data_IF_290372202739
#
_entry.id   IF_290372202739
#
_cell.length_a   1.000
_cell.length_b   1.000
_cell.length_c   1.000
_cell.angle_alpha   90.00
_cell.angle_beta   90.00
_cell.angle_gamma   90.00
#
_symmetry.space_group_name_H-M   'P 1'
#
loop_
_entity.id
_entity.type
_entity.pdbx_description
1 polymer ?
#
# COMPACT_ATOMS: atom_id res chain seq x y z
N UNK A 1 5.99 -16.24 12.17
CA UNK A 1 5.45 -15.95 11.23
C UNK A 1 5.77 -15.65 9.61
N UNK A 2 6.69 -14.87 9.84
CA UNK A 2 7.26 -14.63 8.34
C UNK A 2 8.64 -15.24 7.44
N UNK A 3 8.97 -16.50 8.58
CA UNK A 3 10.17 -16.71 7.80
C UNK A 3 9.30 -18.37 7.28
N UNK A 4 8.36 -18.58 8.30
CA UNK A 4 7.40 -19.94 7.53
C UNK A 4 6.45 -19.41 6.69
N UNK A 5 6.04 -18.43 6.55
CA UNK A 5 5.64 -18.49 5.26
C UNK A 5 6.66 -18.22 4.18
N UNK A 6 7.18 -16.97 4.28
CA UNK A 6 8.28 -17.42 3.19
C UNK A 6 9.41 -18.96 3.14
N UNK A 7 9.33 -19.82 3.33
CA UNK A 7 9.32 -21.27 3.39
C UNK A 7 8.37 -22.22 2.97
N UNK A 8 6.73 -22.08 3.50
CA UNK A 8 5.57 -22.56 3.17
C UNK A 8 4.27 -22.22 2.13
N UNK A 9 4.66 -21.10 1.97
CA UNK A 9 3.54 -20.28 0.86
C UNK A 9 4.04 -19.98 -0.46
N UNK A 10 2.97 -20.06 -1.40
CA UNK A 10 3.86 -20.07 -2.85
C UNK A 10 3.79 -18.47 -3.39
N UNK A 11 3.37 -17.26 -2.40
CA UNK A 11 3.81 -16.09 -2.29
C UNK A 11 3.14 -15.33 -0.92
N UNK A 12 3.23 -14.28 -1.25
CA UNK A 12 2.86 -13.27 0.29
C UNK A 12 2.71 -11.83 0.04
N UNK A 13 1.66 -11.50 0.08
CA UNK A 13 1.49 -10.32 0.19
C UNK A 13 1.61 -9.42 1.41
N UNK A 14 2.34 -8.80 1.65
CA UNK A 14 2.49 -7.76 2.81
C UNK A 14 2.02 -6.78 2.94
N UNK A 15 1.13 -6.11 3.99
CA UNK A 15 0.36 -4.82 4.04
C UNK A 15 0.49 -4.32 4.81
N UNK A 16 1.16 -2.62 4.71
CA UNK A 16 0.77 -1.77 5.64
C UNK A 16 1.91 -1.74 6.86
N UNK A 17 2.08 -2.42 7.98
CA UNK A 17 2.45 -2.52 8.64
C UNK A 17 3.48 -4.13 8.36
N UNK A 18 2.98 -4.61 8.30
CA UNK A 18 3.11 -6.26 7.80
C UNK A 18 4.40 -5.68 6.32
N UNK A 19 4.12 -5.40 5.70
CA UNK A 19 5.11 -4.60 4.85
C UNK A 19 6.57 -3.84 5.42
N UNK A 20 5.98 -3.07 6.33
CA UNK A 20 7.20 -2.92 6.36
C UNK A 20 8.14 -3.46 7.82
N UNK A 21 7.67 -3.77 8.79
CA UNK A 21 8.18 -5.02 9.18
C UNK A 21 8.77 -6.37 8.40
N UNK A 22 8.07 -6.69 7.12
CA UNK A 22 8.55 -7.80 6.28
C UNK A 22 9.90 -7.43 5.63
N UNK A 23 9.91 -5.93 5.52
CA UNK A 23 10.99 -5.49 5.07
C UNK A 23 12.23 -5.30 5.86
N UNK A 24 12.11 -4.76 7.04
CA UNK A 24 13.27 -4.57 7.88
C UNK A 24 13.66 -6.03 8.54
N UNK A 25 12.58 -7.38 8.48
CA UNK A 25 13.09 -8.54 9.17
C UNK A 25 13.97 -8.74 8.16
N UNK A 26 13.51 -9.20 6.84
CA UNK A 26 14.36 -10.15 5.77
C UNK A 26 15.41 -8.89 4.84
N UNK A 27 15.22 -7.79 4.88
CA UNK A 27 16.70 -7.14 4.35
C UNK A 27 17.01 -5.74 5.00
N UNK A 28 16.45 -5.36 6.31
CA UNK A 28 16.99 -4.64 7.46
C UNK A 28 16.64 -2.88 6.83
N UNK A 29 15.40 -2.79 6.00
CA UNK A 29 15.08 -1.41 5.68
C UNK A 29 14.72 -1.05 6.82
N UNK A 30 14.86 0.16 7.18
CA UNK A 30 14.36 0.88 8.32
C UNK A 30 12.86 1.17 8.13
N UNK A 31 12.25 1.51 9.02
CA UNK A 31 11.01 2.36 9.38
C UNK A 31 11.51 4.01 9.58
N UNK A 32 11.24 5.04 8.73
CA UNK A 32 11.06 6.25 9.52
C UNK A 32 9.93 7.20 9.89
N UNK A 33 9.67 7.93 11.13
CA UNK A 33 8.37 8.36 11.41
C UNK A 33 8.22 9.45 10.65
N UNK A 34 6.74 9.88 10.39
CA UNK A 34 6.23 10.70 9.75
C UNK A 34 5.99 11.96 10.62
N UNK A 35 6.17 13.10 10.37
CA UNK A 35 5.98 14.38 10.99
C UNK A 35 4.07 14.25 11.40
N UNK A 36 3.46 13.89 10.12
CA UNK A 36 2.30 14.16 9.68
C UNK A 36 1.49 12.51 9.80
N UNK A 37 0.19 11.90 10.09
CA UNK A 37 -0.19 11.13 9.64
C UNK A 37 -0.10 10.68 8.27
N UNK A 38 0.24 10.10 7.36
CA UNK A 38 -0.23 9.57 6.28
C UNK A 38 -1.99 8.84 6.23
N UNK A 39 -2.71 9.96 5.65
CA UNK A 39 -3.83 9.58 6.08
C UNK A 39 -5.24 10.01 4.49
N UNK A 40 -5.68 9.29 3.81
CA UNK A 40 -6.14 9.11 2.50
C UNK A 40 -6.19 8.49 1.57
N UNK A 41 -6.22 8.74 0.53
CA UNK A 41 -6.59 8.11 -0.81
C UNK A 41 -5.42 8.91 -2.35
N UNK A 42 -4.30 8.47 -2.15
CA UNK A 42 -3.18 9.03 -2.61
C UNK A 42 -3.60 8.17 -4.13
N UNK A 43 -3.28 9.03 -5.33
CA UNK A 43 -2.56 8.88 -6.59
C UNK A 43 -1.05 8.16 -6.50
N UNK A 44 -1.32 7.04 -7.01
CA UNK A 44 -0.04 6.07 -7.16
C UNK A 44 0.22 5.58 -8.62
N UNK A 45 1.14 5.72 -9.35
CA UNK A 45 1.99 5.07 -10.37
C UNK A 45 2.77 3.93 -10.37
N UNK A 46 2.08 3.10 -11.55
CA UNK A 46 2.81 1.97 -11.87
C UNK A 46 3.99 2.29 -12.27
N UNK A 47 5.37 1.99 -11.89
CA UNK A 47 6.86 2.33 -12.25
C UNK A 47 7.09 0.97 -13.30
N UNK A 48 6.50 0.01 -13.14
CA UNK A 48 6.77 -1.32 -13.92
C UNK A 48 5.37 -2.08 -14.80
N UNK A 49 4.54 -0.97 -15.17
CA UNK A 49 3.09 -1.22 -15.95
C UNK A 49 3.46 -3.05 -16.59
N UNK A 50 4.47 -3.21 -16.99
CA UNK A 50 4.44 -4.67 -17.49
C UNK A 50 4.27 -5.81 -16.80
N UNK A 51 4.49 -5.10 -15.52
CA UNK A 51 4.59 -6.36 -14.23
C UNK A 51 2.90 -7.15 -14.24
N UNK A 52 2.97 -8.54 -14.17
CA UNK A 52 1.52 -8.74 -14.13
C UNK A 52 0.10 -8.42 -13.17
N UNK A 53 0.80 -8.01 -11.92
CA UNK A 53 0.32 -7.29 -11.03
C UNK A 53 -0.58 -5.87 -11.23
N UNK A 54 0.00 -5.45 -12.73
CA UNK A 54 -0.60 -4.10 -12.79
C UNK A 54 -1.80 -4.28 -14.19
N UNK A 55 -1.90 -5.78 -14.33
CA UNK A 55 -2.55 -6.27 -15.64
C UNK A 55 -3.85 -5.09 -15.88
N UNK A 56 -4.29 -4.51 -16.66
CA UNK A 56 -5.51 -4.02 -16.65
C UNK A 56 -5.47 -2.30 -15.76
N UNK A 57 -4.31 -2.42 -15.29
CA UNK A 57 -4.71 -1.03 -14.90
C UNK A 57 -4.41 0.17 -15.76
N UNK A 58 -4.68 1.39 -14.91
CA UNK A 58 -4.71 3.01 -15.82
C UNK A 58 -3.23 3.44 -15.20
N UNK A 59 -2.95 4.10 -16.16
CA UNK A 59 -1.13 4.97 -15.37
C UNK A 59 -1.45 5.74 -14.25
N UNK A 60 -2.76 5.73 -13.46
CA UNK A 60 -3.02 6.18 -12.50
C UNK A 60 -3.55 5.53 -11.06
N UNK A 61 -3.36 5.01 -10.89
CA UNK A 61 -4.40 4.05 -9.67
C UNK A 61 -4.76 5.39 -8.32
N UNK A 62 -5.66 4.81 -7.39
CA UNK A 62 -5.63 5.51 -6.20
C UNK A 62 -5.31 3.99 -4.92
N UNK A 63 -4.72 4.75 -4.00
CA UNK A 63 -4.18 3.95 -2.50
C UNK A 63 -4.56 4.39 -1.62
N UNK A 64 -5.15 3.51 -0.55
CA UNK A 64 -5.77 4.17 0.74
C UNK A 64 -4.45 4.17 1.61
N UNK A 65 -4.04 4.98 2.22
CA UNK A 65 -3.04 5.25 3.53
C UNK A 65 -3.69 5.67 4.38
N UNK A 66 -2.81 4.39 5.98
CA UNK A 66 -3.73 5.29 7.12
C UNK A 66 -2.11 5.07 7.74
N UNK A 67 -1.70 5.97 8.12
CA UNK A 67 0.15 5.40 8.80
C UNK A 67 0.66 6.19 9.74
N UNK A 68 1.68 5.89 10.03
CA UNK A 68 2.97 7.14 10.86
C UNK A 68 3.98 6.88 10.58
N UNK A 69 4.27 5.98 9.83
CA UNK A 69 5.46 5.63 9.63
C UNK A 69 5.66 5.54 7.48
N UNK A 70 6.95 5.64 7.42
CA UNK A 70 7.04 5.33 5.72
C UNK A 70 8.71 5.00 5.64
N UNK A 71 9.14 3.79 4.46
CA UNK A 71 9.95 3.42 4.17
C UNK A 71 10.75 4.19 2.89
N UNK A 72 11.78 4.51 2.61
CA UNK A 72 12.45 5.47 1.95
C UNK A 72 12.95 4.73 0.62
N UNK A 73 13.18 5.59 -0.27
CA UNK A 73 13.28 4.87 -2.01
C UNK A 73 14.85 4.26 -1.75
N UNK A 74 15.71 5.32 -1.36
CA UNK A 74 17.06 5.19 -1.01
C UNK A 74 17.46 3.72 -0.48
N UNK A 75 16.63 3.10 0.40
CA UNK A 75 17.22 2.10 1.35
C UNK A 75 16.44 0.80 0.52
N UNK A 76 15.41 1.18 -0.12
CA UNK A 76 15.21 -0.17 -1.38
C UNK A 76 16.16 -0.47 -1.88
N UNK A 77 16.59 0.92 -2.94
CA UNK A 77 17.88 0.93 -3.76
C UNK A 77 18.71 0.21 -3.93
N UNK A 78 19.34 0.50 -2.57
CA UNK A 78 20.60 -0.58 -1.89
C UNK A 78 20.48 -1.97 -1.65
N UNK A 79 19.07 -2.58 -2.07
CA UNK A 79 19.00 -4.15 -2.11
C UNK A 79 18.32 -4.84 -3.43
N UNK A 80 19.87 -5.26 -4.13
CA UNK A 80 19.49 -5.70 -5.50
C UNK A 80 18.25 -6.31 -5.75
N UNK A 81 18.29 -7.37 -4.50
CA UNK A 81 16.84 -8.15 -5.03
C UNK A 81 15.20 -7.56 -4.83
N UNK A 82 15.49 -6.07 -3.95
CA UNK A 82 14.17 -5.23 -4.20
C UNK A 82 14.24 -4.44 -5.23
N UNK A 83 12.66 -4.74 -5.17
CA UNK A 83 12.15 -3.17 -6.79
C UNK A 83 11.42 -2.48 -6.38
N UNK A 84 11.13 -1.34 -6.65
CA UNK A 84 10.02 -0.39 -6.49
C UNK A 84 8.99 -0.52 -7.72
N UNK A 85 8.29 -1.07 -7.17
CA UNK A 85 7.23 -1.09 -8.83
C UNK A 85 5.74 0.02 -8.71
N UNK A 86 5.79 0.35 -7.98
CA UNK A 86 4.52 1.87 -7.37
C UNK A 86 4.95 2.66 -7.01
N UNK A 87 4.87 3.72 -6.78
CA UNK A 87 5.44 4.89 -6.16
C UNK A 87 4.31 6.29 -6.50
N UNK A 88 3.76 6.83 -5.28
CA UNK A 88 3.14 7.81 -5.16
C UNK A 88 4.10 9.37 -4.95
N UNK A 89 4.17 10.23 -5.46
CA UNK A 89 4.44 11.71 -5.07
C UNK A 89 4.39 12.42 -3.47
N UNK A 90 3.01 12.08 -3.60
CA UNK A 90 2.95 12.23 -2.01
C UNK A 90 2.78 11.47 -0.82
N UNK A 91 2.84 10.42 -1.14
CA UNK A 91 2.79 9.19 0.08
C UNK A 91 4.28 8.35 -0.70
N UNK A 92 5.09 8.47 -1.22
CA UNK A 92 6.30 7.62 -1.53
C UNK A 92 5.90 6.54 -1.90
N UNK A 93 7.14 5.57 -1.79
CA UNK A 93 7.03 4.12 -1.78
C UNK A 93 5.67 3.22 -1.69
N UNK A 94 5.12 2.57 -2.25
CA UNK A 94 3.56 2.32 -2.14
C UNK A 94 3.79 0.58 -2.69
N UNK A 95 4.78 0.42 -3.64
CA UNK A 95 4.48 -1.32 -3.86
C UNK A 95 6.17 -1.34 -4.02
N UNK A 96 6.87 -2.42 -3.45
CA UNK A 96 8.21 -3.37 -3.52
C UNK A 96 7.93 -5.06 -3.78
N UNK A 97 8.51 -5.80 -4.52
CA UNK A 97 8.23 -6.81 -4.64
C UNK A 97 9.94 -7.35 -4.45
N UNK A 98 10.51 -8.41 -4.09
CA UNK A 98 11.18 -9.31 -4.03
C UNK A 98 11.61 -9.68 -5.86
N UNK A 99 12.69 -9.62 -6.32
CA UNK A 99 13.30 -10.30 -7.04
C UNK A 99 13.36 -11.78 -7.43
N UNK A 100 14.10 -12.27 -6.73
CA UNK A 100 13.76 -13.45 -6.06
C UNK A 100 13.40 -14.44 -5.60
N UNK A 101 11.84 -13.63 -4.83
CA UNK A 101 10.61 -14.18 -4.32
C UNK A 101 9.65 -13.97 -4.24
N UNK A 102 8.45 -14.51 -4.73
CA UNK A 102 7.07 -14.43 -5.06
C UNK A 102 6.18 -13.09 -3.77
N UNK A 103 7.13 -12.64 -3.36
CA UNK A 103 6.96 -11.26 -2.28
C UNK A 103 6.56 -10.05 -2.43
N UNK A 104 5.53 -9.46 -2.07
CA UNK A 104 4.98 -8.08 -2.48
C UNK A 104 4.76 -7.45 -1.33
N UNK A 105 5.41 -6.05 -1.13
CA UNK A 105 5.26 -5.58 0.12
C UNK A 105 4.53 -4.52 -0.26
N UNK A 106 3.14 -4.27 0.20
CA UNK A 106 2.13 -3.03 -0.22
C UNK A 106 2.30 -1.83 1.00
N UNK A 107 2.78 -0.65 1.35
CA UNK A 107 2.52 0.40 2.04
C UNK A 107 1.05 0.76 2.69
N UNK A 108 0.00 1.04 1.43
CA UNK A 108 -1.04 0.84 1.30
C UNK A 108 -2.17 0.19 1.92
N UNK A 109 -3.55 0.20 1.90
CA UNK A 109 -4.60 -0.59 2.11
C UNK A 109 -5.46 -0.83 0.79
N UNK A 110 -5.47 -1.31 -0.10
CA UNK A 110 -6.30 -1.53 -1.22
C UNK A 110 -7.48 -2.77 -0.78
N UNK A 111 -7.56 -3.51 -0.05
CA UNK A 111 -8.44 -3.93 1.16
C UNK A 111 -9.18 -3.36 1.86
N UNK A 112 -9.16 -2.21 1.99
CA UNK A 112 -10.19 -1.51 2.77
C UNK A 112 -11.45 -1.27 2.17
N UNK A 113 -12.71 -1.68 3.24
CA UNK A 113 -14.00 -1.22 2.75
C UNK A 113 -14.39 0.22 2.60
N UNK A 114 -15.39 0.73 1.51
CA UNK A 114 -15.54 2.00 1.74
C UNK A 114 -15.72 3.12 2.83
N UNK A 115 -16.27 2.61 4.43
CA UNK A 115 -16.35 3.41 4.92
C UNK A 115 -15.42 2.94 6.50
N UNK A 116 -13.73 2.14 5.96
CA UNK A 116 -12.67 2.31 6.28
C UNK A 116 -12.02 3.74 7.19
N UNK A 117 -11.77 4.52 6.60
CA UNK A 117 -11.17 5.73 6.78
C UNK A 117 -11.86 6.72 7.50
N UNK A 118 -13.29 6.75 7.20
CA UNK A 118 -14.49 7.58 7.91
C UNK A 118 -14.46 6.63 9.34
N UNK A 119 -14.61 5.79 9.30
CA UNK A 119 -14.73 5.03 10.89
C UNK A 119 -13.39 5.16 11.60
N UNK A 120 -12.19 5.95 11.00
CA UNK A 120 -10.90 5.49 11.24
C UNK A 120 -10.80 7.41 12.00
N UNK A 121 -11.79 7.87 10.98
CA UNK A 121 -11.46 9.52 11.35
C UNK A 121 -12.24 10.04 12.62
N UNK A 122 -13.48 9.44 12.20
CA UNK A 122 -14.52 10.05 13.48
C UNK A 122 -14.10 8.88 14.99
N UNK A 123 -13.36 7.98 14.79
CA UNK A 123 -12.85 6.78 15.94
C UNK A 123 -11.59 8.22 16.59
N UNK A 124 -11.17 8.71 16.21
CA UNK A 124 -9.81 9.38 15.98
C UNK A 124 -9.96 10.85 16.96
N UNK A 125 -11.37 12.00 16.40
CA UNK A 125 -11.83 12.91 16.20
C UNK A 125 -12.16 12.41 18.35
N UNK A 126 -12.12 13.44 18.90
CA UNK A 126 -12.08 14.00 21.00
C UNK A 126 -10.89 13.05 21.19
N UNK A 127 -10.26 12.24 20.31
CA UNK A 127 -9.17 11.42 21.48
C UNK A 127 -7.75 11.93 20.75
N UNK A 128 -7.36 13.35 20.27
CA UNK A 128 -6.28 13.64 19.60
C UNK A 128 -6.65 14.94 19.04
N UNK A 129 -6.05 15.74 19.44
CA UNK A 129 -5.96 17.34 18.71
C UNK A 129 -5.53 17.54 17.36
N UNK A 130 -4.65 16.66 16.62
CA UNK A 130 -3.43 16.77 15.56
C UNK A 130 -4.28 15.94 14.30
N UNK A 131 -5.68 15.40 14.33
CA UNK A 131 -6.80 14.18 13.31
C UNK A 131 -6.90 15.17 12.51
N UNK A 132 -6.71 15.23 11.19
CA UNK A 132 -6.63 15.46 9.85
C UNK A 132 -7.89 14.59 9.36
N UNK A 133 -8.43 15.55 8.21
CA UNK A 133 -9.49 14.60 7.61
C UNK A 133 -8.71 13.95 6.29
N UNK A 134 -9.05 12.88 6.21
CA UNK A 134 -8.76 11.98 5.10
C UNK A 134 -8.94 12.87 3.90
N UNK A 135 -7.68 12.72 3.13
CA UNK A 135 -7.37 12.95 2.17
C UNK A 135 -7.59 13.04 0.50
N UNK A 136 -8.32 13.50 -0.15
CA UNK A 136 -8.66 13.00 -1.32
C UNK A 136 -10.15 11.96 -1.19
N UNK A 137 -10.94 11.56 0.02
CA UNK A 137 -11.25 10.83 0.38
C UNK A 137 -13.28 11.08 0.88
N UNK A 138 -13.57 11.96 0.59
CA UNK A 138 -15.02 12.78 0.90
C UNK A 138 -15.49 13.36 -0.72
N UNK A 139 -16.66 13.48 -0.75
CA UNK A 139 -17.02 14.15 -1.67
C UNK A 139 -16.51 15.74 -1.73
N UNK A 140 -15.74 16.43 -2.61
CA UNK A 140 -15.94 17.40 -1.99
C UNK A 140 -15.33 18.15 -1.19
N UNK A 141 -14.41 16.75 -0.18
CA UNK A 141 -13.80 17.23 0.99
C UNK A 141 -14.38 17.10 2.25
N UNK A 142 -15.85 16.91 1.84
CA UNK A 142 -16.66 17.64 2.87
C UNK A 142 -17.03 16.16 3.59
N UNK A 143 -16.62 16.14 5.15
CA UNK A 143 -17.29 14.30 5.56
C UNK A 143 -18.42 14.38 5.56
N UNK A 144 -19.63 15.64 5.56
CA UNK A 144 -20.84 15.27 6.03
C UNK A 144 -21.41 14.65 4.55
N UNK A 145 -20.59 14.91 3.07
CA UNK A 145 -21.26 14.40 1.65
C UNK A 145 -21.00 12.81 1.69
N UNK A 146 -19.92 12.42 2.61
CA UNK A 146 -19.63 10.64 3.17
C UNK A 146 -18.52 10.29 1.67
N UNK A 147 -17.95 8.73 1.94
CA UNK A 147 -17.04 8.66 1.40
C UNK A 147 -16.97 8.63 -0.38
N UNK A 148 -15.97 8.83 -1.20
CA UNK A 148 -16.01 8.62 -2.47
C UNK A 148 -14.49 7.54 -2.92
N UNK A 149 -15.15 6.51 -2.95
CA UNK A 149 -14.74 5.12 -4.07
C UNK A 149 -14.13 5.09 -4.92
N UNK A 150 -12.72 5.51 -4.72
CA UNK A 150 -11.83 5.85 -6.09
C UNK A 150 -10.62 4.35 -6.04
N UNK A 151 -10.62 3.43 -5.46
CA UNK A 151 -9.53 2.15 -5.08
C UNK A 151 -10.26 1.13 -5.92
N UNK A 152 -11.03 0.86 -5.77
CA UNK A 152 -12.03 -0.64 -5.20
C UNK A 152 -11.71 -1.27 -7.09
N UNK A 153 -12.04 -1.05 -8.11
CA UNK A 153 -11.82 -0.98 -9.42
C UNK A 153 -10.02 -1.97 -9.47
N UNK A 154 -8.98 -1.00 -9.04
CA UNK A 154 -7.77 -1.27 -8.99
C UNK A 154 -7.35 -2.43 -8.30
N UNK A 155 -8.27 -2.08 -6.93
CA UNK A 155 -7.93 -2.99 -5.99
C UNK A 155 -8.14 -4.26 -6.23
N UNK A 156 -9.29 -4.72 -6.91
CA UNK A 156 -9.87 -6.08 -7.12
C UNK A 156 -9.56 -6.83 -8.57
N UNK A 157 -8.53 -5.70 -9.10
CA UNK A 157 -7.26 -6.33 -10.69
C UNK A 157 -6.53 -7.05 -10.01
N UNK A 158 -5.61 -6.00 -8.76
CA UNK A 158 -4.81 -6.10 -8.33
C UNK A 158 -4.20 -7.78 -7.26
N UNK A 159 -5.45 -8.13 -6.61
CA UNK A 159 -5.69 -9.23 -5.98
C UNK A 159 -6.23 -10.47 -6.90
N UNK A 160 -6.58 -10.37 -7.84
CA UNK A 160 -7.38 -10.95 -9.03
C UNK A 160 -5.81 -11.47 -9.44
N UNK A 161 -5.13 -10.29 -10.08
CA UNK A 161 -3.94 -10.67 -10.76
C UNK A 161 -3.19 -11.40 -9.85
N UNK A 162 -2.11 -10.71 -8.82
CA UNK A 162 -1.74 -11.97 -7.80
C UNK A 162 -2.10 -12.87 -7.47
N UNK A 163 -3.65 -13.45 -7.25
CA UNK A 163 -4.36 -14.65 -7.41
C UNK A 163 -3.63 -15.65 -9.13
N UNK A 164 -4.30 -15.33 -10.25
CA UNK A 164 -4.36 -15.83 -11.12
C UNK A 164 -2.39 -16.09 -11.48
N UNK A 165 -0.74 -15.14 -11.17
CA UNK A 165 -0.04 -15.25 -10.71
C UNK A 165 0.40 -16.05 -9.73
N UNK A 166 -0.24 -16.78 -8.91
CA UNK A 166 0.09 -17.50 -8.11
C UNK A 166 -0.11 -18.99 -8.47
N UNK A 167 -1.60 -18.98 -9.23
CA UNK A 167 -1.86 -20.25 -9.40
C UNK A 167 -1.12 -20.54 -11.21
N UNK A 168 -0.30 -20.19 -11.21
CA UNK A 168 0.49 -20.34 -12.28
C UNK A 168 -0.36 -19.72 -14.01
N UNK A 169 -0.50 -18.73 -13.87
CA UNK A 169 -1.05 -17.27 -14.82
C UNK A 169 0.29 -17.23 -15.41
N UNK A 170 0.95 -17.04 -16.51
CA UNK A 170 2.16 -16.19 -16.97
C UNK A 170 1.50 -14.83 -17.72
#
# INVERSE_FOLDING_TARGET
IFNWARENVRSTLYICWAAQAGLYHFYDIPKYPLSKKMFGIFPTIPLKPEQLLFRGFDDVFRMPQSRHTEIRREDIERVDDLEIIAESEESGVAIVRSRSRREFFITGHLEYAPDTLDTEFHRDLGKRDDVEVPKYYYREDNPDKGPLVTWRSHANLLFMNWVSWVLGGE
#
